data_IF_871980436076
#
_entry.id   IF_871980436076
#
_cell.length_a   1.000
_cell.length_b   1.000
_cell.length_c   1.000
_cell.angle_alpha   90.00
_cell.angle_beta   90.00
_cell.angle_gamma   90.00
#
_symmetry.space_group_name_H-M   'P 1'
#
loop_
_entity.id
_entity.type
_entity.pdbx_description
1 polymer ?
#
# COMPACT_ATOMS: atom_id res chain seq x y z
N UNK A 1 -2.09 0.24 -23.03
CA UNK A 1 -3.49 1.38 -22.68
C UNK A 1 -2.63 1.69 -21.22
N UNK A 2 -2.44 3.45 -21.40
CA UNK A 2 -1.50 3.96 -20.19
C UNK A 2 -2.44 3.89 -18.65
N UNK A 3 -1.64 3.66 -17.91
CA UNK A 3 -2.83 4.36 -17.09
C UNK A 3 -2.37 5.50 -16.13
N UNK A 4 -3.89 6.08 -16.18
CA UNK A 4 -4.06 7.13 -15.81
C UNK A 4 -3.17 8.08 -14.53
N UNK A 5 -2.50 8.45 -14.31
CA UNK A 5 -1.33 9.50 -13.64
C UNK A 5 -2.22 11.24 -13.35
N UNK A 6 -1.69 11.05 -11.70
CA UNK A 6 -1.98 12.45 -11.05
C UNK A 6 -1.03 12.94 -10.72
N UNK A 7 0.14 14.16 -11.46
CA UNK A 7 0.87 14.46 -10.89
C UNK A 7 1.30 15.53 -10.02
N UNK A 8 2.07 16.07 -8.60
CA UNK A 8 2.21 17.32 -8.00
C UNK A 8 3.61 17.67 -8.43
N UNK A 9 3.73 18.86 -7.59
CA UNK A 9 4.80 19.58 -7.93
C UNK A 9 6.13 19.44 -8.77
N UNK A 10 7.18 19.47 -9.14
CA UNK A 10 7.97 19.65 -10.34
C UNK A 10 9.73 19.65 -10.31
N UNK A 11 9.70 18.59 -11.41
CA UNK A 11 11.77 19.11 -11.34
C UNK A 11 11.95 17.52 -10.52
N UNK A 12 13.21 17.30 -10.52
CA UNK A 12 14.06 15.84 -9.64
C UNK A 12 14.08 16.12 -8.25
N UNK A 13 13.69 15.01 -7.54
CA UNK A 13 13.66 13.61 -7.69
C UNK A 13 12.29 13.35 -8.48
N UNK A 14 12.07 11.93 -9.05
CA UNK A 14 10.30 11.79 -9.21
C UNK A 14 10.25 10.81 -8.69
N UNK A 15 8.89 10.60 -7.49
CA UNK A 15 8.79 9.86 -6.85
C UNK A 15 7.47 9.24 -7.59
N UNK A 16 7.06 7.95 -7.46
CA UNK A 16 5.90 7.40 -7.71
C UNK A 16 5.43 6.43 -6.52
N UNK A 17 4.04 6.34 -6.59
CA UNK A 17 3.18 6.09 -5.24
C UNK A 17 2.25 4.79 -5.33
N UNK A 18 2.32 4.18 -4.66
CA UNK A 18 1.01 3.05 -5.04
C UNK A 18 0.46 2.85 -3.74
N UNK A 19 -0.79 3.21 -4.02
CA UNK A 19 -1.94 3.00 -2.95
C UNK A 19 -2.17 1.45 -2.50
N UNK A 20 -3.01 0.99 -1.37
CA UNK A 20 -3.41 0.05 -0.79
C UNK A 20 -4.74 -0.05 -1.46
N UNK A 21 -5.03 -1.67 -1.05
CA UNK A 21 -6.36 -1.81 -1.90
C UNK A 21 -7.04 -1.79 -0.93
N UNK A 22 -8.39 -1.33 -1.79
CA UNK A 22 -9.94 -0.03 -1.48
C UNK A 22 -9.48 1.41 -1.04
N UNK A 23 -8.08 1.81 -0.83
CA UNK A 23 -7.57 3.25 -1.02
C UNK A 23 -7.39 3.70 -2.23
N UNK A 24 -7.30 4.86 -2.14
CA UNK A 24 -7.52 5.89 -3.38
C UNK A 24 -6.09 6.41 -3.60
N UNK A 25 -6.20 7.47 -4.69
CA UNK A 25 -4.80 8.48 -4.42
C UNK A 25 -5.07 9.75 -3.14
N UNK A 26 -6.34 10.41 -3.03
CA UNK A 26 -6.48 11.13 -2.01
C UNK A 26 -6.31 11.04 -0.55
N UNK A 27 -6.16 9.32 -0.38
CA UNK A 27 -5.57 9.13 0.87
C UNK A 27 -3.46 8.74 1.21
N UNK A 28 -3.54 8.25 -0.23
CA UNK A 28 -1.81 8.63 -0.57
C UNK A 28 -1.04 9.82 -0.50
N UNK A 29 -1.80 10.61 -1.29
CA UNK A 29 -1.34 11.88 -1.84
C UNK A 29 -0.80 12.61 -0.11
N UNK A 30 -1.33 12.48 0.69
CA UNK A 30 -0.95 13.64 2.42
C UNK A 30 0.60 12.76 2.67
N UNK A 31 0.69 11.72 2.54
CA UNK A 31 1.77 10.96 3.10
C UNK A 31 3.50 11.93 2.20
N UNK A 32 3.22 11.89 1.00
CA UNK A 32 4.31 12.86 0.25
C UNK A 32 4.47 14.07 0.20
N UNK A 33 3.54 14.49 1.19
CA UNK A 33 3.41 16.27 1.06
C UNK A 33 4.91 16.98 1.37
N UNK A 34 5.52 16.29 2.25
CA UNK A 34 7.00 17.05 2.05
C UNK A 34 8.03 16.44 1.51
N UNK A 35 7.87 15.75 0.46
CA UNK A 35 8.90 14.95 -0.47
C UNK A 35 8.85 16.02 -1.57
N UNK A 36 10.14 16.39 -1.69
CA UNK A 36 10.66 17.11 -2.67
C UNK A 36 10.39 16.62 -4.31
N UNK A 37 10.81 17.52 -5.28
CA UNK A 37 10.36 17.53 -6.50
C UNK A 37 9.49 17.07 -7.39
N UNK A 38 8.82 16.31 -8.17
CA UNK A 38 7.71 15.32 -8.55
C UNK A 38 7.14 13.96 -8.05
N UNK A 39 6.14 14.09 -7.45
CA UNK A 39 4.73 13.41 -7.03
C UNK A 39 4.18 12.24 -8.11
N UNK A 40 4.20 11.56 -8.46
CA UNK A 40 3.19 10.38 -9.41
C UNK A 40 2.33 9.65 -8.33
N UNK A 41 1.01 9.77 -8.65
CA UNK A 41 -0.03 9.01 -8.20
C UNK A 41 -0.70 8.21 -9.49
N UNK A 42 -1.23 7.41 -9.09
CA UNK A 42 -1.76 6.46 -10.04
C UNK A 42 -3.05 5.43 -9.26
N UNK A 43 -4.35 5.12 -9.63
CA UNK A 43 -4.95 4.20 -9.44
C UNK A 43 -4.89 2.91 -9.78
N UNK A 44 -4.86 2.33 -9.23
CA UNK A 44 -4.20 0.61 -8.92
C UNK A 44 -5.39 0.28 -10.16
N UNK A 45 -5.32 -0.81 -10.81
CA UNK A 45 -6.10 -2.14 -11.42
C UNK A 45 -7.59 -2.53 -10.11
N UNK A 46 -8.64 -2.07 -10.71
CA UNK A 46 -9.76 -2.27 -9.74
C UNK A 46 -9.93 -1.31 -8.81
N UNK A 47 -9.81 0.18 -9.01
CA UNK A 47 -9.64 1.18 -8.41
C UNK A 47 -10.62 2.27 -9.05
N UNK A 48 -10.27 2.59 -10.67
CA UNK A 48 -10.70 3.49 -11.72
C UNK A 48 -11.82 3.43 -12.04
N UNK A 49 -12.84 2.03 -11.30
CA UNK A 49 -14.03 2.20 -12.19
C UNK A 49 -14.04 0.78 -12.92
N UNK A 50 -12.68 0.22 -13.27
CA UNK A 50 -12.64 -1.05 -14.24
C UNK A 50 -12.64 -2.94 -13.18
N UNK A 51 -13.34 -3.55 -13.86
CA UNK A 51 -13.55 -4.27 -13.81
C UNK A 51 -12.25 -5.59 -14.14
N UNK A 52 -11.11 -5.43 -13.92
CA UNK A 52 -10.58 -6.49 -13.73
C UNK A 52 -10.34 -7.83 -13.65
N UNK A 53 -9.59 -8.60 -14.61
CA UNK A 53 -9.37 -10.03 -14.53
C UNK A 53 -8.57 -10.28 -13.33
N UNK A 54 -8.48 -11.45 -12.38
CA UNK A 54 -7.38 -11.81 -11.37
C UNK A 54 -6.91 -11.40 -11.59
N UNK A 55 -5.81 -10.60 -10.47
CA UNK A 55 -4.66 -10.27 -10.47
C UNK A 55 -3.09 -11.06 -9.62
N UNK A 56 -2.38 -10.33 -9.85
CA UNK A 56 -1.26 -11.02 -8.64
C UNK A 56 -0.75 -9.44 -7.92
N UNK A 57 0.39 -9.97 -7.00
CA UNK A 57 1.50 -8.82 -7.33
C UNK A 57 2.15 -8.51 -8.04
N UNK A 58 2.69 -9.39 -9.19
CA UNK A 58 3.54 -9.40 -10.38
C UNK A 58 3.32 -8.42 -11.15
N UNK A 59 1.60 -8.49 -11.68
CA UNK A 59 0.36 -7.45 -12.18
C UNK A 59 0.64 -5.88 -11.56
N UNK A 60 0.48 -5.87 -10.67
CA UNK A 60 0.38 -4.55 -9.62
C UNK A 60 2.28 -3.83 -10.05
N UNK A 61 2.99 -4.78 -9.42
CA UNK A 61 3.98 -4.25 -10.00
C UNK A 61 4.53 -3.74 -11.22
N UNK A 62 3.97 -4.39 -12.26
CA UNK A 62 4.02 -4.09 -13.71
C UNK A 62 3.13 -2.86 -13.85
N UNK A 63 2.37 -2.78 -13.41
CA UNK A 63 1.71 -1.28 -13.87
C UNK A 63 2.16 -0.17 -12.93
N UNK A 64 2.89 -0.22 -11.74
CA UNK A 64 3.94 0.82 -11.11
C UNK A 64 5.33 0.70 -11.96
N UNK A 65 5.60 -0.22 -12.51
CA UNK A 65 6.99 0.00 -13.34
C UNK A 65 6.68 1.14 -14.95
N UNK A 66 5.32 0.93 -15.35
CA UNK A 66 5.04 1.32 -16.54
C UNK A 66 4.58 3.00 -15.75
N UNK A 67 3.81 3.51 -14.74
CA UNK A 67 4.60 4.28 -14.64
C UNK A 67 5.22 5.21 -13.46
N UNK A 68 6.29 4.85 -13.04
CA UNK A 68 7.34 5.22 -12.89
C UNK A 68 8.14 5.26 -14.12
N UNK A 69 8.39 4.35 -15.39
CA UNK A 69 9.06 4.71 -16.57
C UNK A 69 8.52 5.84 -17.23
N UNK A 70 7.02 6.07 -17.33
CA UNK A 70 6.74 6.77 -17.93
C UNK A 70 7.02 8.56 -17.64
N UNK A 71 7.24 8.42 -16.11
CA UNK A 71 7.51 9.51 -16.10
C UNK A 71 8.89 9.87 -14.98
N UNK A 72 9.66 9.00 -15.23
CA UNK A 72 11.27 8.79 -14.71
C UNK A 72 11.39 8.70 -13.03
N UNK A 73 10.35 7.86 -12.50
CA UNK A 73 10.95 7.59 -11.34
C UNK A 73 11.93 6.65 -10.65
N UNK A 74 12.47 7.47 -9.69
CA UNK A 74 13.71 6.59 -8.98
C UNK A 74 13.09 6.33 -8.03
N UNK A 75 12.50 7.14 -7.10
CA UNK A 75 11.90 6.75 -5.72
C UNK A 75 10.34 6.19 -6.03
N UNK A 76 9.90 5.40 -4.68
CA UNK A 76 8.65 4.95 -4.76
C UNK A 76 8.10 4.61 -3.37
N UNK A 77 7.24 4.98 -3.15
CA UNK A 77 6.19 4.20 -2.07
C UNK A 77 5.22 3.61 -1.87
N UNK A 78 5.22 2.73 -1.40
CA UNK A 78 3.62 1.77 -1.35
C UNK A 78 3.24 1.42 -0.04
N UNK A 79 2.08 1.42 -0.17
CA UNK A 79 1.34 1.23 1.06
C UNK A 79 0.42 -0.08 0.89
N UNK A 80 0.93 -1.17 1.58
CA UNK A 80 -0.10 -1.90 2.05
C UNK A 80 -0.19 -2.93 0.92
N UNK A 81 -1.03 -3.42 -0.29
CA UNK A 81 -0.90 -3.58 -1.75
C UNK A 81 0.16 -3.45 -2.12
N UNK A 82 0.39 -1.71 -2.16
CA UNK A 82 0.89 -1.17 -2.99
C UNK A 82 2.29 -1.34 -2.48
N UNK A 83 2.80 -1.93 -1.38
CA UNK A 83 3.98 -2.29 -0.50
C UNK A 83 4.57 -3.67 -1.26
N UNK A 84 3.44 -4.13 -1.66
CA UNK A 84 3.06 -5.72 -1.55
C UNK A 84 3.84 -6.03 -3.58
N UNK A 85 3.14 -4.76 -4.32
CA UNK A 85 3.77 -4.43 -5.64
C UNK A 85 5.19 -4.07 -5.75
N UNK A 86 5.68 -2.96 -5.19
CA UNK A 86 7.04 -2.59 -4.79
C UNK A 86 8.15 -3.79 -4.48
N UNK A 87 7.27 -4.85 -3.61
CA UNK A 87 8.72 -5.85 -3.46
C UNK A 87 8.45 -6.98 -4.03
N UNK A 88 7.47 -7.30 -5.35
CA UNK A 88 7.63 -7.86 -6.43
C UNK A 88 8.25 -7.12 -7.40
N UNK A 89 8.36 -5.88 -7.70
CA UNK A 89 9.19 -5.16 -8.40
C UNK A 89 10.29 -5.19 -8.14
N UNK A 90 10.93 -5.22 -6.75
CA UNK A 90 12.62 -5.53 -5.98
C UNK A 90 13.30 -6.69 -6.25
N UNK A 91 12.05 -7.87 -6.24
CA UNK A 91 12.22 -9.14 -6.01
C UNK A 91 12.74 -9.41 -7.60
N UNK A 92 12.45 -9.05 -8.69
CA UNK A 92 12.61 -8.86 -10.37
C UNK A 92 13.71 -7.85 -10.53
N UNK A 93 13.86 -6.65 -10.22
CA UNK A 93 14.81 -5.70 -10.59
C UNK A 93 14.64 -5.07 -9.34
N UNK A 94 16.13 -5.56 -8.69
CA UNK A 94 16.71 -5.36 -7.58
C UNK A 94 17.53 -3.63 -7.31
N UNK A 95 18.14 -3.30 -8.56
CA UNK A 95 18.32 -1.81 -8.83
C UNK A 95 17.27 -1.08 -8.96
N UNK A 96 15.92 -1.05 -9.49
CA UNK A 96 15.49 -0.15 -10.11
C UNK A 96 15.00 1.14 -9.53
N UNK A 97 14.93 1.37 -8.34
CA UNK A 97 14.67 2.55 -7.74
C UNK A 97 16.16 2.85 -6.86
N UNK A 98 16.09 3.89 -6.63
CA UNK A 98 17.26 4.97 -5.30
C UNK A 98 16.63 4.38 -3.93
N UNK A 99 15.43 4.73 -4.26
CA UNK A 99 14.80 4.08 -2.27
C UNK A 99 13.53 4.37 -2.61
N UNK A 100 12.62 3.49 -1.80
CA UNK A 100 11.98 2.60 -1.98
C UNK A 100 11.20 2.53 -0.33
N UNK A 101 10.40 3.55 -0.09
CA UNK A 101 9.07 3.22 1.06
C UNK A 101 8.04 2.21 1.19
N UNK A 102 8.35 1.33 2.46
CA UNK A 102 7.21 0.31 2.02
C UNK A 102 6.19 0.65 3.18
N UNK A 103 4.79 1.34 3.29
CA UNK A 103 4.29 1.46 4.64
C UNK A 103 3.25 -0.02 4.74
N UNK A 104 2.87 -0.34 6.00
CA UNK A 104 2.10 -1.36 6.44
C UNK A 104 2.45 -2.57 5.19
N UNK A 105 3.54 -3.21 5.18
CA UNK A 105 3.37 -4.53 4.19
C UNK A 105 2.67 -5.27 5.00
N UNK A 106 1.87 -6.44 4.09
CA UNK A 106 0.64 -6.99 4.90
C UNK A 106 1.25 -8.76 4.36
N UNK A 107 2.10 -8.95 3.35
CA UNK A 107 2.66 -10.30 2.96
C UNK A 107 3.79 -9.99 2.59
N UNK A 108 4.78 -11.44 2.59
CA UNK A 108 6.30 -11.21 2.01
C UNK A 108 6.16 -12.59 1.08
N UNK A 109 6.62 -13.84 1.47
CA UNK A 109 6.64 -15.19 0.47
C UNK A 109 6.03 -16.34 1.17
N UNK A 110 4.79 -15.69 1.82
CA UNK A 110 3.96 -16.88 2.41
C UNK A 110 2.20 -16.37 1.97
N UNK A 111 1.43 -17.15 1.65
CA UNK A 111 0.16 -17.14 1.18
C UNK A 111 -0.30 -16.44 2.79
N UNK A 112 -1.24 -15.18 2.77
CA UNK A 112 -1.77 -15.10 3.74
C UNK A 112 -3.12 -15.98 4.35
N UNK A 113 -2.78 -16.38 6.04
CA UNK A 113 -3.52 -17.28 6.30
C UNK A 113 -4.35 -17.18 7.72
N UNK A 114 -3.74 -15.56 7.92
CA UNK A 114 -4.61 -15.10 8.90
C UNK A 114 -6.09 -14.54 9.37
N UNK A 115 -6.05 -14.14 10.46
CA UNK A 115 -7.97 -13.55 10.33
C UNK A 115 -7.92 -12.13 9.34
N UNK A 116 -7.36 -11.55 8.72
CA UNK A 116 -7.40 -10.78 7.47
C UNK A 116 -8.09 -11.42 6.47
N UNK A 117 -7.84 -12.88 6.56
CA UNK A 117 -8.28 -13.56 4.92
C UNK A 117 -10.02 -13.40 5.26
N UNK A 118 -10.22 -13.87 6.89
CA UNK A 118 -11.80 -14.02 7.01
C UNK A 118 -12.39 -12.53 7.21
N UNK A 119 -12.03 -11.47 7.03
CA UNK A 119 -11.90 -10.23 7.27
C UNK A 119 -12.48 -9.77 5.85
N UNK A 120 -11.38 -10.26 4.86
CA UNK A 120 -11.99 -10.08 3.29
C UNK A 120 -12.87 -10.82 3.18
N UNK A 121 -13.08 -12.09 3.51
CA UNK A 121 -14.19 -13.22 3.00
C UNK A 121 -15.30 -12.19 3.62
N UNK A 122 -15.98 -11.41 4.35
CA UNK A 122 -16.70 -11.05 5.34
C UNK A 122 -16.93 -9.43 4.50
N UNK A 123 -15.99 -8.48 4.11
CA UNK A 123 -16.26 -7.57 3.06
C UNK A 123 -16.31 -7.74 1.56
N UNK A 124 -15.76 -9.18 0.95
CA UNK A 124 -16.70 -9.57 -0.30
C UNK A 124 -18.54 -9.36 -0.37
N UNK A 125 -18.55 -10.54 0.80
CA UNK A 125 -19.85 -11.11 0.83
C UNK A 125 -20.52 -9.53 1.15
N UNK A 126 -20.30 -8.62 2.19
CA UNK A 126 -21.26 -7.23 2.17
C UNK A 126 -21.21 -6.41 0.73
N UNK A 127 -19.93 -6.44 -0.13
CA UNK A 127 -19.76 -5.33 -1.30
C UNK A 127 -21.04 -6.35 -2.42
N UNK A 128 -20.78 -7.91 -2.37
CA UNK A 128 -22.52 -8.55 -3.19
C UNK A 128 -23.41 -8.24 -2.81
N UNK A 129 -23.75 -8.22 -1.51
CA UNK A 129 -24.89 -7.41 -1.34
C UNK A 129 -25.20 -6.37 -1.28
N UNK A 130 -24.39 -5.30 -1.62
CA UNK A 130 -24.45 -3.63 -1.27
C UNK A 130 -25.05 -3.16 -0.22
N UNK A 131 -24.09 -4.07 0.90
CA UNK A 131 -24.56 -3.68 2.07
C UNK A 131 -23.63 -2.67 3.24
N UNK A 132 -23.92 -1.34 2.78
CA UNK A 132 -23.14 -0.06 3.47
C UNK A 132 -22.74 -0.25 5.08
N UNK A 133 -23.36 -1.34 5.39
CA UNK A 133 -23.07 -1.03 6.86
C UNK A 133 -22.19 -1.90 7.11
N UNK A 134 -22.03 -3.42 6.78
CA UNK A 134 -21.28 -4.40 6.59
C UNK A 134 -20.06 -4.18 5.83
N UNK A 135 -20.08 -3.27 4.96
CA UNK A 135 -18.55 -2.34 4.41
C UNK A 135 -18.01 -1.67 5.39
N UNK A 136 -18.94 -0.62 5.94
CA UNK A 136 -18.29 0.06 6.78
C UNK A 136 -17.72 0.04 8.15
N UNK A 137 -18.71 -1.57 8.40
CA UNK A 137 -17.64 -2.27 9.68
C UNK A 137 -16.63 -3.05 9.87
N UNK A 138 -16.18 -3.04 8.54
CA UNK A 138 -15.24 -3.51 7.71
C UNK A 138 -13.38 -2.43 7.83
N UNK A 139 -14.41 -0.95 7.18
CA UNK A 139 -13.24 -0.52 7.37
C UNK A 139 -13.23 0.35 8.58
N UNK A 140 -14.02 0.50 9.74
CA UNK A 140 -13.92 0.90 11.00
C UNK A 140 -13.04 -0.13 12.38
N UNK A 141 -12.84 -1.23 11.27
CA UNK A 141 -12.14 -2.14 12.01
C UNK A 141 -10.48 -2.09 11.90
N UNK A 142 -10.05 -1.24 11.01
CA UNK A 142 -8.81 -0.72 10.77
C UNK A 142 -8.32 0.43 11.46
N UNK A 143 -9.48 1.41 12.28
CA UNK A 143 -9.33 2.52 13.06
C UNK A 143 -9.91 1.76 14.44
N UNK A 144 -8.58 2.32 15.61
CA UNK A 144 -8.91 1.90 16.68
C UNK A 144 -10.39 2.87 17.43
N UNK A 145 -11.11 2.03 18.01
CA UNK A 145 -12.07 2.39 18.52
C UNK A 145 -12.26 3.97 18.87
N UNK A 146 -11.12 4.37 19.93
CA UNK A 146 -11.54 6.05 20.12
C UNK A 146 -11.13 7.13 19.65
N UNK A 147 -10.80 6.36 18.02
CA UNK A 147 -10.41 7.65 17.02
C UNK A 147 -11.51 7.27 15.86
N UNK A 148 -12.98 6.14 16.21
CA UNK A 148 -13.82 6.10 14.95
C UNK A 148 -14.48 7.65 14.87
N UNK A 149 -14.94 8.17 15.78
CA UNK A 149 -15.61 9.37 15.83
C UNK A 149 -15.18 10.31 15.33
N UNK A 150 -13.90 10.54 15.90
CA UNK A 150 -13.53 11.36 14.71
C UNK A 150 -12.89 11.40 13.51
N UNK A 151 -12.83 10.28 13.20
CA UNK A 151 -13.15 9.56 11.51
C UNK A 151 -14.07 9.26 10.66
N UNK A 152 -15.31 9.40 11.22
CA UNK A 152 -16.58 9.08 11.10
C UNK A 152 -17.02 9.69 9.35
N UNK A 153 -16.61 10.79 8.91
CA UNK A 153 -16.86 11.22 7.68
C UNK A 153 -15.77 10.86 6.41
N UNK A 154 -14.98 10.67 7.08
CA UNK A 154 -13.42 9.26 6.67
C UNK A 154 -14.06 7.64 6.38
N UNK A 155 -14.82 7.72 7.38
CA UNK A 155 -15.35 6.11 7.42
C UNK A 155 -16.48 6.01 6.43
N UNK A 156 -16.95 7.06 6.62
CA UNK A 156 -18.66 6.80 5.44
C UNK A 156 -18.00 7.24 3.60
N UNK A 157 -17.41 7.62 3.57
CA UNK A 157 -16.54 8.09 2.61
C UNK A 157 -15.63 7.24 1.84
N UNK A 158 -15.08 6.50 2.46
CA UNK A 158 -14.68 5.41 2.28
C UNK A 158 -15.26 3.77 1.85
N UNK A 159 -16.30 4.08 2.89
CA UNK A 159 -17.48 2.56 2.54
C UNK A 159 -17.78 2.71 1.43
N UNK A 160 -18.33 3.98 0.87
CA UNK A 160 -19.20 4.36 0.05
C UNK A 160 -18.30 3.81 -1.50
N UNK A 161 -17.28 4.41 -1.59
CA UNK A 161 -15.90 4.55 -2.39
C UNK A 161 -16.00 2.83 -2.39
N UNK A 162 -16.04 2.05 -1.76
CA UNK A 162 -15.43 0.54 -1.74
C UNK A 162 -16.72 -0.04 -2.53
N UNK A 163 -18.37 0.56 -1.75
CA UNK A 163 -19.04 0.00 -2.57
C UNK A 163 -19.35 0.38 -4.31
N UNK A 164 -18.83 1.22 -4.74
CA UNK A 164 -18.72 1.84 -5.94
C UNK A 164 -17.44 1.37 -6.87
N UNK A 165 -16.99 0.53 -6.23
CA UNK A 165 -15.54 0.42 -7.00
C UNK A 165 -15.43 -1.62 -6.75
N UNK A 166 -16.26 -1.62 -7.88
CA UNK A 166 -16.77 -3.63 -7.97
C UNK A 166 -15.25 -4.07 -8.50
N UNK A 167 -14.16 -3.55 -8.99
CA UNK A 167 -12.82 -4.09 -9.21
C UNK A 167 -12.19 -4.53 -7.83
N UNK A 168 -12.47 -3.66 -6.57
CA UNK A 168 -11.77 -3.79 -5.22
C UNK A 168 -12.17 -5.41 -5.01
N UNK A 169 -13.14 -5.87 -5.00
CA UNK A 169 -13.70 -7.10 -4.60
C UNK A 169 -12.56 -8.20 -5.28
N UNK A 170 -12.33 -7.97 -6.89
CA UNK A 170 -11.69 -8.95 -7.21
C UNK A 170 -10.00 -9.25 -6.72
N UNK A 171 -9.26 -7.76 -6.14
CA UNK A 171 -8.24 -7.73 -5.51
C UNK A 171 -8.23 -7.95 -3.93
N UNK A 172 -9.11 -8.16 -3.22
CA UNK A 172 -9.78 -8.71 -2.02
C UNK A 172 -10.15 -10.35 -1.90
N UNK A 173 -10.37 -10.80 -3.62
CA UNK A 173 -10.17 -12.00 -3.38
C UNK A 173 -8.65 -12.88 -4.27
N UNK A 174 -8.20 -11.88 -4.89
CA UNK A 174 -7.45 -12.43 -5.63
C UNK A 174 -5.80 -12.91 -5.39
N UNK A 175 -5.39 -11.38 -4.10
CA UNK A 175 -4.44 -11.59 -3.49
C UNK A 175 -3.77 -12.15 -2.10
N UNK A 176 -4.83 -12.66 -1.45
CA UNK A 176 -4.62 -13.27 -0.53
C UNK A 176 -3.85 -14.64 -0.59
N UNK A 177 -4.29 -15.46 -1.67
CA UNK A 177 -3.37 -16.61 -1.74
C UNK A 177 -2.51 -15.92 -2.69
N UNK A 178 -1.98 -15.62 -3.20
CA UNK A 178 -0.37 -14.79 -3.77
C UNK A 178 0.50 -14.41 -2.90
N UNK A 179 1.42 -14.84 -3.22
CA UNK A 179 2.64 -13.61 -2.31
C UNK A 179 3.47 -12.51 -3.29
N UNK A 180 3.78 -11.50 -2.96
CA UNK A 180 4.35 -10.13 -3.27
C UNK A 180 6.06 -11.45 -4.02
N UNK A 181 6.38 -12.11 -3.17
CA UNK A 181 8.05 -12.08 -3.45
C UNK A 181 7.89 -14.10 -3.65
N UNK A 182 8.60 -15.12 -4.54
CA UNK A 182 8.30 -16.27 -4.29
C UNK A 182 8.89 -16.88 -3.25
N UNK A 183 10.04 -16.11 -2.82
CA UNK A 183 11.35 -16.86 -1.59
C UNK A 183 11.87 -15.37 -1.16
N UNK A 184 11.40 -14.71 0.32
CA UNK A 184 12.29 -13.97 0.54
C UNK A 184 13.86 -13.93 0.44
N UNK A 185 14.67 -15.45 0.14
CA UNK A 185 16.05 -15.00 -0.40
C UNK A 185 16.78 -13.91 -1.61
N UNK A 186 15.49 -13.81 -2.67
CA UNK A 186 15.23 -13.27 -3.71
C UNK A 186 15.87 -11.61 -3.57
N UNK A 187 15.38 -11.49 -1.97
CA UNK A 187 15.61 -9.55 -1.15
C UNK A 187 17.16 -9.63 -0.95
N UNK A 188 17.84 -10.35 -0.98
CA UNK A 188 19.02 -10.07 -0.49
C UNK A 188 20.12 -9.66 -1.83
N UNK A 189 19.67 -9.47 -2.67
CA UNK A 189 20.44 -8.92 -4.23
C UNK A 189 19.89 -7.32 -4.11
N UNK A 190 19.10 -7.45 -3.51
CA UNK A 190 18.15 -5.88 -3.54
C UNK A 190 19.27 -4.71 -3.26
N UNK A 191 19.53 -4.26 -4.13
CA UNK A 191 20.87 -3.01 -3.99
C UNK A 191 20.11 -1.20 -3.33
N UNK A 192 18.71 -1.35 -3.31
CA UNK A 192 18.05 0.14 -3.76
C UNK A 192 17.93 0.01 -1.81
N UNK A 193 17.70 1.59 -1.30
CA UNK A 193 17.47 2.03 -0.16
C UNK A 193 15.84 1.55 0.52
N UNK A 194 15.50 1.08 1.76
CA UNK A 194 14.06 1.02 1.71
C UNK A 194 14.25 1.22 3.39
N UNK A 195 13.12 2.15 3.46
CA UNK A 195 12.51 2.35 4.83
C UNK A 195 11.03 1.69 4.85
N UNK A 196 11.11 0.70 5.86
CA UNK A 196 9.98 -0.42 6.39
C UNK A 196 9.24 0.44 7.56
N UNK A 197 7.98 1.01 7.19
CA UNK A 197 6.97 1.27 8.15
C UNK A 197 6.24 0.54 8.74
N UNK A 198 5.94 0.24 9.75
CA UNK A 198 4.70 -0.67 10.77
C UNK A 198 3.55 0.10 12.24
N UNK A 199 3.54 -0.83 12.23
CA UNK A 199 2.49 -0.68 13.43
C UNK A 199 2.00 -1.76 14.65
N UNK A 200 1.95 -1.57 15.93
CA UNK A 200 1.51 -2.86 16.42
C UNK A 200 0.48 -2.57 16.51
N UNK A 201 -0.30 -4.32 16.85
CA UNK A 201 -1.81 -4.51 17.15
C UNK A 201 -1.99 -4.05 15.53
N UNK A 202 -2.28 -4.17 14.35
CA UNK A 202 -3.07 -3.64 13.05
C UNK A 202 -3.50 -5.40 12.56
N UNK A 203 -4.37 -4.70 13.00
CA UNK A 203 -5.34 -6.80 12.35
C UNK A 203 -5.25 -6.93 10.77
N UNK A 204 -4.69 -6.13 10.00
CA UNK A 204 -4.80 -6.49 8.58
C UNK A 204 -3.21 -6.18 8.51
N UNK A 205 -2.38 -5.78 9.09
CA UNK A 205 -0.84 -5.44 8.64
C UNK A 205 0.10 -5.85 9.95
N UNK A 206 0.23 -7.00 10.24
CA UNK A 206 0.97 -7.82 11.10
C UNK A 206 2.27 -6.90 11.33
N UNK A 207 2.52 -6.55 12.18
CA UNK A 207 4.38 -5.97 11.99
C UNK A 207 5.33 -6.99 12.18
N UNK A 208 4.87 -8.06 12.58
CA UNK A 208 6.06 -9.43 12.41
C UNK A 208 6.14 -9.52 10.42
N UNK A 209 5.52 -9.31 9.97
CA UNK A 209 5.28 -9.17 8.32
C UNK A 209 6.58 -7.90 7.56
N UNK A 210 6.31 -6.99 8.60
CA UNK A 210 7.17 -5.62 8.80
C UNK A 210 8.75 -6.15 8.69
N UNK A 211 9.13 -6.70 10.03
CA UNK A 211 10.40 -7.43 10.55
C UNK A 211 10.71 -8.11 9.84
N UNK A 212 10.04 -9.11 9.70
CA UNK A 212 10.91 -9.77 8.10
C UNK A 212 11.32 -9.39 6.94
N UNK A 213 10.00 -8.51 6.08
CA UNK A 213 10.58 -8.08 5.39
C UNK A 213 12.01 -7.00 5.38
N UNK A 214 12.34 -6.50 6.14
CA UNK A 214 13.29 -5.52 6.93
C UNK A 214 14.37 -6.24 7.05
N UNK A 215 14.29 -7.69 7.67
CA UNK A 215 15.42 -8.84 7.69
C UNK A 215 15.73 -9.11 6.42
N UNK A 216 15.04 -9.39 5.75
CA UNK A 216 15.47 -9.80 4.40
C UNK A 216 16.03 -8.76 3.25
N UNK A 217 16.01 -7.98 3.37
CA UNK A 217 16.42 -6.55 2.64
C UNK A 217 18.00 -6.15 3.55
N UNK A 218 19.05 -6.31 2.58
CA UNK A 218 20.38 -5.65 2.91
C UNK A 218 20.59 -4.04 3.65
N UNK A 219 19.66 -3.49 2.78
CA UNK A 219 19.75 -1.75 3.21
C UNK A 219 18.74 -1.07 3.78
N UNK A 220 17.86 -1.69 4.75
CA UNK A 220 16.17 -1.80 5.13
C UNK A 220 16.39 -1.08 6.36
N UNK A 221 16.05 0.26 6.84
CA UNK A 221 15.42 0.76 7.94
C UNK A 221 13.84 0.34 8.34
N UNK A 222 14.05 0.19 9.68
CA UNK A 222 12.65 -0.27 9.83
C UNK A 222 12.21 0.77 11.30
N UNK A 223 10.83 1.65 10.91
CA UNK A 223 10.72 2.11 11.89
C UNK A 223 9.04 1.17 12.50
N UNK A 224 8.45 0.88 13.58
CA UNK A 224 7.56 0.46 14.27
C UNK A 224 6.82 1.58 14.80
N UNK A 225 5.58 1.85 14.73
CA UNK A 225 4.61 2.37 15.92
C UNK A 225 4.38 1.60 17.13
N UNK A 226 4.35 2.30 18.22
CA UNK A 226 3.95 1.14 19.06
C UNK A 226 2.45 0.83 19.09
N UNK A 227 1.50 2.02 18.34
CA UNK A 227 0.05 1.28 18.38
C UNK A 227 -0.61 1.86 17.22
N UNK A 228 -1.23 1.06 16.70
CA UNK A 228 -2.42 1.30 15.27
C UNK A 228 -2.92 2.51 15.18
N UNK A 229 -3.15 2.98 13.55
CA UNK A 229 -3.71 4.34 13.67
C UNK A 229 -2.23 5.08 13.39
N UNK A 230 -1.22 4.75 13.34
CA UNK A 230 -0.45 6.22 13.24
C UNK A 230 -0.89 7.10 11.69
N UNK A 231 -1.72 6.81 11.07
CA UNK A 231 -1.75 7.51 9.74
C UNK A 231 -2.75 9.23 10.38
N UNK A 232 -4.10 8.28 11.55
CA UNK A 232 -4.20 9.37 12.80
C UNK A 232 -3.81 10.09 13.18
N UNK A 233 -2.51 9.16 14.59
CA UNK A 233 -2.62 9.66 15.77
C UNK A 233 -1.00 10.39 15.33
N UNK A 234 -0.03 9.70 14.69
CA UNK A 234 1.42 10.65 14.49
C UNK A 234 1.39 10.73 13.17
N UNK A 235 0.34 11.25 12.20
CA UNK A 235 0.66 12.13 10.89
C UNK A 235 2.08 12.72 10.75
N UNK A 236 2.03 13.48 11.58
CA UNK A 236 3.48 14.68 10.90
C UNK A 236 4.58 13.70 11.01
N UNK A 237 4.47 13.08 12.29
CA UNK A 237 6.02 11.99 12.50
C UNK A 237 6.24 10.82 11.32
N UNK A 238 4.87 10.39 10.91
CA UNK A 238 5.00 9.38 9.49
C UNK A 238 5.23 10.38 8.38
N UNK A 239 4.71 11.34 8.15
CA UNK A 239 5.13 12.39 7.36
C UNK A 239 6.88 12.89 7.33
N UNK A 240 6.75 13.32 8.22
CA UNK A 240 8.83 13.56 8.40
C UNK A 240 9.38 12.16 8.00
N UNK A 241 9.31 11.02 8.53
CA UNK A 241 10.42 10.27 8.39
C UNK A 241 10.07 9.64 6.86
N UNK A 242 8.91 10.02 5.95
CA UNK A 242 8.87 9.52 4.83
C UNK A 242 9.72 10.40 3.88
N UNK A 243 9.83 12.08 4.10
CA UNK A 243 10.16 13.32 3.37
C UNK A 243 11.65 13.21 3.99
N UNK A 244 11.96 13.03 5.27
CA UNK A 244 13.27 12.96 5.43
C UNK A 244 14.06 11.93 4.77
N UNK A 245 13.30 10.72 5.02
CA UNK A 245 14.52 9.26 4.13
C UNK A 245 14.47 9.77 2.81
N UNK A 246 13.41 10.07 1.79
CA UNK A 246 13.02 10.26 0.43
C UNK A 246 13.78 11.73 -0.06
N UNK A 247 14.15 12.41 1.20
CA UNK A 247 14.60 13.67 0.06
C UNK A 247 16.14 13.91 0.78
N UNK A 248 16.86 12.87 1.49
CA UNK A 248 18.46 12.58 1.19
C UNK A 248 19.01 11.99 0.41
#
# INVERSE_FOLDING_TARGET
VGVAAVVTGSGAPVTAAAHGLGASIAETRPLLSGVDGTRVFYAARGHAGDLPEPFTYSDLGDDLLAVADDHGATRALGVSMGAGALLSVLSRSPSRFDKVVLFLPGALDQPRKDDAVRRFAALVAALERKDLAGVREFVSAEIPAELRDRAAAYLDARAQFLLDSPGVAVGVTSLPPVTPVPDRSVLASVATEVLVLAQEGDPLHPAQVAREVAAALPKAGLVVFDQPGALLRERARLRGLISDFLND
#
